data_IF_711916038858
#
_entry.id   IF_711916038858
#
_cell.length_a   1.000
_cell.length_b   1.000
_cell.length_c   1.000
_cell.angle_alpha   90.00
_cell.angle_beta   90.00
_cell.angle_gamma   90.00
#
_symmetry.space_group_name_H-M   'P 1'
#
loop_
_entity.id
_entity.type
_entity.pdbx_description
1 polymer ?
#
# COMPACT_ATOMS: atom_id res chain seq x y z
N UNK A 1 72.74 66.36 -52.65
CA UNK A 1 72.52 64.73 -52.77
C UNK A 1 72.71 63.91 -52.03
N UNK A 2 73.88 63.78 -52.25
CA UNK A 2 75.11 62.62 -51.28
C UNK A 2 74.42 61.96 -49.63
N UNK A 3 73.95 63.51 -48.73
CA UNK A 3 74.38 63.51 -47.66
C UNK A 3 72.57 63.14 -46.69
N UNK A 4 71.71 63.72 -48.04
CA UNK A 4 69.90 63.15 -48.05
C UNK A 4 69.84 61.60 -48.20
N UNK A 5 70.79 60.82 -49.00
CA UNK A 5 70.51 59.59 -49.38
C UNK A 5 71.13 58.81 -48.55
N UNK A 6 72.21 59.41 -47.85
CA UNK A 6 72.68 58.19 -46.66
C UNK A 6 71.64 58.53 -45.10
N UNK A 7 70.80 59.80 -45.23
CA UNK A 7 69.52 59.66 -44.46
C UNK A 7 68.85 58.53 -44.22
N UNK A 8 68.34 58.71 -45.85
CA UNK A 8 67.51 57.93 -46.05
C UNK A 8 67.67 56.31 -45.88
N UNK A 9 69.01 55.96 -46.33
CA UNK A 9 69.52 54.35 -46.27
C UNK A 9 69.70 53.98 -44.81
N UNK A 10 69.46 55.15 -43.79
CA UNK A 10 69.90 54.54 -42.17
C UNK A 10 68.62 54.43 -41.82
N UNK A 11 67.69 55.38 -42.31
CA UNK A 11 66.06 55.06 -41.96
C UNK A 11 65.17 54.30 -42.59
N UNK A 12 65.53 53.69 -43.68
CA UNK A 12 65.18 52.54 -44.04
C UNK A 12 65.72 51.12 -43.54
N UNK A 13 66.93 51.03 -43.24
CA UNK A 13 67.88 49.82 -42.64
C UNK A 13 67.70 49.80 -40.73
N UNK A 14 66.87 51.38 -39.99
CA UNK A 14 66.58 51.23 -38.51
C UNK A 14 65.20 50.59 -38.77
N UNK A 15 64.45 51.23 -39.52
CA UNK A 15 63.02 50.64 -40.02
C UNK A 15 63.09 49.08 -40.19
N UNK A 16 63.79 48.50 -41.12
CA UNK A 16 63.80 46.68 -41.65
C UNK A 16 64.50 46.17 -40.14
N UNK A 17 65.18 46.89 -39.89
CA UNK A 17 66.02 46.44 -38.09
C UNK A 17 64.80 46.37 -37.03
N UNK A 18 63.71 47.08 -36.84
CA UNK A 18 62.75 47.43 -36.14
C UNK A 18 61.77 46.59 -36.69
N UNK A 19 61.30 46.19 -37.50
CA UNK A 19 60.27 45.20 -38.30
C UNK A 19 60.87 43.83 -37.70
N UNK A 20 62.31 43.83 -38.07
CA UNK A 20 62.89 42.37 -38.02
C UNK A 20 62.68 41.88 -36.30
N UNK A 21 63.20 42.87 -35.79
CA UNK A 21 63.33 42.53 -34.38
C UNK A 21 62.21 42.74 -33.28
N UNK A 22 61.29 43.36 -33.70
CA UNK A 22 59.06 42.89 -33.65
C UNK A 22 59.10 41.56 -33.67
N UNK A 23 59.36 41.15 -35.35
CA UNK A 23 58.86 39.64 -35.42
C UNK A 23 59.97 38.57 -34.84
N UNK A 24 61.18 38.96 -34.62
CA UNK A 24 62.11 38.06 -33.74
C UNK A 24 61.65 37.93 -32.00
N UNK A 25 60.99 39.33 -31.17
CA UNK A 25 60.36 39.79 -30.63
C UNK A 25 58.99 39.00 -30.02
N UNK A 26 58.50 38.82 -30.93
CA UNK A 26 57.04 38.49 -31.34
C UNK A 26 57.22 36.83 -31.35
N UNK A 27 58.08 36.25 -32.00
CA UNK A 27 58.14 34.65 -32.72
C UNK A 27 59.30 33.76 -30.91
N UNK A 28 59.29 35.00 -30.01
CA UNK A 28 59.87 34.37 -28.81
C UNK A 28 59.79 34.49 -27.90
N UNK A 29 58.86 35.71 -27.65
CA UNK A 29 57.66 35.97 -26.37
C UNK A 29 56.87 34.46 -26.70
N UNK A 30 56.22 34.36 -28.05
CA UNK A 30 54.79 33.65 -28.24
C UNK A 30 55.30 31.78 -27.81
N UNK A 31 56.73 31.71 -27.12
CA UNK A 31 56.84 30.55 -26.91
C UNK A 31 56.77 30.51 -24.98
N UNK A 32 56.41 31.46 -24.59
CA UNK A 32 56.46 31.33 -23.13
C UNK A 32 55.21 30.53 -22.73
N UNK A 33 55.76 29.44 -22.55
CA UNK A 33 54.17 28.35 -21.86
C UNK A 33 53.18 29.13 -21.39
N UNK A 34 52.06 29.01 -22.51
CA UNK A 34 50.62 29.22 -22.11
C UNK A 34 50.54 27.88 -21.21
N UNK A 35 50.73 27.85 -19.90
CA UNK A 35 50.32 26.70 -18.71
C UNK A 35 48.43 27.53 -19.33
N UNK A 36 48.07 26.78 -20.10
CA UNK A 36 46.20 27.31 -19.83
C UNK A 36 46.03 26.92 -18.01
N UNK A 37 46.06 26.95 -17.49
CA UNK A 37 44.81 26.97 -16.35
C UNK A 37 43.35 26.62 -17.02
N UNK A 38 43.57 25.32 -17.74
CA UNK A 38 41.85 24.46 -18.03
C UNK A 38 41.93 24.29 -16.68
N UNK A 39 40.76 25.50 -16.03
CA UNK A 39 39.90 24.78 -15.01
C UNK A 39 39.66 23.47 -15.27
N UNK A 40 39.95 22.55 -14.73
CA UNK A 40 39.09 21.17 -14.29
C UNK A 40 37.63 21.42 -14.69
N UNK A 41 37.29 21.80 -15.67
CA UNK A 41 35.40 21.42 -15.68
C UNK A 41 34.93 20.06 -15.17
N UNK A 42 34.73 19.95 -14.72
CA UNK A 42 34.02 18.45 -14.50
C UNK A 42 32.95 17.89 -15.50
N UNK A 43 33.62 17.22 -16.41
CA UNK A 43 32.31 17.36 -17.13
C UNK A 43 31.71 15.92 -17.24
N UNK A 44 30.40 16.06 -17.45
CA UNK A 44 29.56 14.95 -17.19
C UNK A 44 29.58 14.07 -18.71
N UNK A 45 30.44 12.69 -18.88
CA UNK A 45 30.55 11.86 -19.39
C UNK A 45 29.06 11.13 -19.84
N UNK A 46 28.57 11.84 -21.56
CA UNK A 46 27.11 10.80 -21.92
C UNK A 46 27.48 9.79 -22.41
N UNK A 47 27.70 8.62 -21.47
CA UNK A 47 27.91 7.16 -22.01
C UNK A 47 25.93 6.99 -22.03
N UNK A 48 26.23 6.34 -22.88
CA UNK A 48 24.36 6.10 -23.30
C UNK A 48 25.14 4.27 -22.44
N UNK A 49 23.81 4.67 -20.95
CA UNK A 49 23.63 3.08 -20.38
C UNK A 49 22.59 2.81 -20.73
N UNK A 50 22.24 1.59 -21.08
CA UNK A 50 20.78 1.09 -21.18
C UNK A 50 20.93 -0.23 -20.04
N UNK A 51 19.86 0.16 -19.13
CA UNK A 51 19.79 -0.63 -18.11
C UNK A 51 18.05 -1.43 -18.27
N UNK A 52 18.10 -2.27 -19.36
CA UNK A 52 16.72 -3.28 -19.51
C UNK A 52 16.98 -4.30 -18.78
N UNK A 53 16.02 -4.23 -17.51
CA UNK A 53 15.64 -5.60 -16.22
C UNK A 53 14.36 -5.70 -16.65
N UNK A 54 14.22 -6.84 -16.36
CA UNK A 54 12.77 -7.46 -16.07
C UNK A 54 11.53 -6.73 -14.98
N UNK A 55 13.00 -5.70 -13.95
CA UNK A 55 12.13 -4.80 -13.09
C UNK A 55 11.44 -3.50 -13.68
N UNK A 56 12.45 -2.80 -14.64
CA UNK A 56 12.36 -1.63 -15.51
C UNK A 56 11.01 -1.95 -16.38
N UNK A 57 10.96 -3.03 -17.09
CA UNK A 57 9.85 -3.53 -18.04
C UNK A 57 8.79 -3.58 -17.68
N UNK A 58 8.12 -4.29 -16.23
CA UNK A 58 7.34 -4.57 -15.47
C UNK A 58 6.59 -3.17 -14.94
N UNK A 59 7.72 -2.30 -14.80
CA UNK A 59 7.42 -1.05 -13.74
C UNK A 59 6.32 -0.47 -15.05
N UNK A 60 7.41 -0.27 -16.38
CA UNK A 60 6.95 0.35 -17.50
C UNK A 60 5.34 0.27 -17.90
N UNK A 61 5.46 -1.05 -17.81
CA UNK A 61 4.01 -1.89 -18.13
C UNK A 61 2.79 -0.91 -17.23
N UNK A 62 2.54 -0.79 -15.73
CA UNK A 62 2.65 -0.40 -14.86
C UNK A 62 2.13 0.54 -14.43
N UNK A 63 3.18 1.78 -14.54
CA UNK A 63 3.17 2.63 -13.90
C UNK A 63 2.03 3.41 -13.50
N UNK A 64 1.53 3.67 -15.08
CA UNK A 64 0.09 4.78 -16.01
C UNK A 64 -0.77 4.19 -15.39
N UNK A 65 -1.00 2.86 -14.75
CA UNK A 65 -2.13 2.83 -13.91
C UNK A 65 -2.10 3.17 -12.09
N UNK A 66 -1.45 3.37 -11.65
CA UNK A 66 -1.15 3.76 -10.46
C UNK A 66 -1.51 5.31 -10.29
N UNK A 67 -2.33 5.79 -9.35
CA UNK A 67 -2.77 6.54 -8.96
C UNK A 67 -2.29 7.30 -7.76
N UNK A 68 -2.58 8.68 -7.62
CA UNK A 68 -2.49 9.29 -5.89
C UNK A 68 -3.76 9.22 -5.18
N UNK A 69 -4.30 8.99 -4.33
CA UNK A 69 -5.75 9.20 -3.81
C UNK A 69 -5.92 9.95 -2.63
N UNK A 70 -6.37 11.03 -2.95
CA UNK A 70 -5.97 12.17 -2.35
C UNK A 70 -7.64 12.41 -1.16
N UNK A 71 -7.73 12.33 0.14
CA UNK A 71 -8.61 12.37 0.56
C UNK A 71 -8.97 13.83 1.22
N UNK A 72 -9.98 14.72 1.56
CA UNK A 72 -10.20 15.81 1.60
C UNK A 72 -11.60 15.26 2.82
N UNK A 73 -11.25 16.18 3.73
CA UNK A 73 -12.22 16.20 5.03
C UNK A 73 -12.52 17.99 5.52
N UNK A 74 -13.72 18.31 6.18
CA UNK A 74 -13.71 19.40 7.03
C UNK A 74 -12.79 19.36 8.30
N UNK A 75 -11.61 20.64 8.30
CA UNK A 75 -10.77 20.34 9.56
C UNK A 75 -11.96 21.27 10.35
N UNK A 76 -12.30 21.06 11.29
CA UNK A 76 -13.12 21.37 12.45
C UNK A 76 -11.88 22.23 13.37
N UNK A 77 -11.78 23.39 12.73
CA UNK A 77 -10.83 24.21 13.87
C UNK A 77 -11.06 24.46 15.21
N UNK A 78 -11.32 23.41 15.95
CA UNK A 78 -11.24 23.47 17.81
C UNK A 78 -10.09 23.99 18.34
N UNK A 79 -9.08 24.27 17.76
CA UNK A 79 -7.47 24.36 18.99
C UNK A 79 -7.50 26.08 19.05
N UNK A 80 -7.75 27.11 17.89
CA UNK A 80 -6.70 28.61 17.81
C UNK A 80 -7.86 29.95 17.71
N UNK A 81 -8.81 29.16 17.40
CA UNK A 81 -9.72 30.42 17.17
C UNK A 81 -10.42 31.00 18.19
N UNK A 82 -10.26 30.24 19.13
CA UNK A 82 -10.83 30.39 20.16
C UNK A 82 -10.12 31.28 21.64
N UNK A 83 -9.07 31.51 20.48
CA UNK A 83 -8.07 32.69 21.58
C UNK A 83 -7.82 34.25 20.87
N UNK A 84 -8.42 34.11 19.17
CA UNK A 84 -8.06 35.43 18.56
C UNK A 84 -9.81 35.89 18.38
N UNK A 85 -10.70 35.32 18.56
CA UNK A 85 -12.07 35.96 18.84
C UNK A 85 -12.89 36.73 17.17
N UNK A 86 -13.59 35.51 16.68
CA UNK A 86 -14.08 35.64 15.91
C UNK A 86 -13.93 35.97 14.12
N UNK A 87 -12.47 34.67 14.08
CA UNK A 87 -12.69 34.22 12.45
C UNK A 87 -13.94 33.50 11.86
N UNK A 88 -14.61 33.71 10.92
CA UNK A 88 -15.86 33.17 10.62
C UNK A 88 -15.07 31.95 10.14
N UNK A 89 -15.40 30.39 10.71
CA UNK A 89 -15.36 29.20 10.59
C UNK A 89 -15.72 29.09 8.76
N UNK A 90 -14.56 29.00 8.08
CA UNK A 90 -14.48 28.51 6.67
C UNK A 90 -14.60 27.35 6.76
N UNK A 91 -16.11 26.12 6.73
CA UNK A 91 -15.76 24.95 5.88
C UNK A 91 -15.16 24.57 5.02
N UNK A 92 -13.88 24.47 5.01
CA UNK A 92 -12.76 24.55 3.86
C UNK A 92 -12.35 23.16 4.01
N UNK A 93 -12.33 22.63 2.86
CA UNK A 93 -11.94 20.96 3.30
C UNK A 93 -10.38 21.35 3.14
N UNK A 94 -9.87 20.53 3.61
CA UNK A 94 -8.04 20.21 4.07
C UNK A 94 -8.00 18.85 3.43
N UNK A 95 -6.76 18.33 3.02
CA UNK A 95 -5.97 17.52 2.77
C UNK A 95 -6.20 16.56 4.41
N UNK A 96 -6.74 15.48 4.56
CA UNK A 96 -6.97 14.68 5.79
C UNK A 96 -5.96 13.26 5.54
N UNK A 97 -5.61 13.24 4.44
CA UNK A 97 -5.12 11.85 3.76
C UNK A 97 -4.68 11.76 2.78
N UNK A 98 -3.22 10.93 2.32
CA UNK A 98 -3.02 10.44 0.94
C UNK A 98 -2.37 9.41 1.13
N UNK A 99 -3.15 8.65 -0.30
CA UNK A 99 -2.56 7.00 -0.42
C UNK A 99 -2.49 6.78 -1.92
N UNK A 100 -2.22 5.54 -2.19
CA UNK A 100 -1.95 4.90 -3.49
C UNK A 100 -3.35 4.33 -4.43
N UNK A 101 -3.79 4.13 -5.89
CA UNK A 101 -4.91 3.28 -6.00
C UNK A 101 -4.10 2.69 -7.24
N UNK A 102 -4.91 1.80 -7.65
CA UNK A 102 -4.53 1.08 -9.45
C UNK A 102 -5.90 0.97 -9.64
N UNK A 103 -5.81 1.87 -11.07
CA UNK A 103 -6.92 1.78 -12.05
C UNK A 103 -6.82 0.16 -12.69
N UNK A 104 -7.57 -0.70 -12.07
CA UNK A 104 -7.82 -2.36 -12.82
C UNK A 104 -8.66 -2.65 -13.54
N UNK A 105 -9.75 -1.52 -14.11
CA UNK A 105 -10.81 -1.82 -15.00
C UNK A 105 -11.21 -0.07 -15.59
N UNK A 106 -11.33 -0.93 -16.90
CA UNK A 106 -12.64 0.60 -17.66
C UNK A 106 -13.49 -0.10 -18.88
N UNK A 107 -14.89 0.84 -18.46
CA UNK A 107 -16.32 0.44 -18.55
C UNK A 107 -17.16 1.51 -19.23
N UNK A 108 -17.05 1.66 -20.93
CA UNK A 108 -17.10 2.68 -20.90
C UNK A 108 -17.02 4.00 -21.17
N UNK A 109 -17.41 5.15 -20.38
CA UNK A 109 -16.69 6.20 -19.93
C UNK A 109 -16.00 6.19 -18.49
N UNK A 110 -16.10 5.18 -18.24
CA UNK A 110 -15.60 5.16 -16.20
C UNK A 110 -15.04 4.44 -16.44
N UNK A 111 -14.14 4.70 -15.67
CA UNK A 111 -12.44 3.60 -15.16
C UNK A 111 -12.87 3.41 -13.55
N UNK A 112 -12.58 2.06 -13.33
CA UNK A 112 -12.47 2.24 -11.68
C UNK A 112 -11.16 1.61 -10.95
N UNK A 113 -10.84 2.47 -10.06
CA UNK A 113 -9.42 1.87 -8.75
C UNK A 113 -10.37 1.04 -7.79
N UNK A 114 -9.33 0.74 -7.01
CA UNK A 114 -9.18 -0.33 -6.29
C UNK A 114 -7.60 0.54 -5.40
N UNK A 115 -8.34 0.81 -4.05
CA UNK A 115 -7.07 1.65 -2.85
C UNK A 115 -7.52 1.08 -1.75
N UNK A 116 -7.05 1.32 -0.30
CA UNK A 116 -7.62 0.47 0.78
C UNK A 116 -8.50 1.41 1.52
N UNK A 117 -9.94 1.03 2.49
CA UNK A 117 -10.37 1.82 2.91
C UNK A 117 -9.81 2.72 3.98
N UNK A 118 -8.97 2.44 4.44
CA UNK A 118 -8.26 3.44 5.52
C UNK A 118 -7.62 5.24 4.66
N UNK A 119 -7.45 4.46 3.74
CA UNK A 119 -7.05 5.86 2.84
C UNK A 119 -8.10 7.05 2.56
N UNK A 120 -9.45 6.33 2.22
CA UNK A 120 -10.91 7.24 1.78
C UNK A 120 -11.42 7.34 3.12
N UNK A 121 -11.41 6.68 4.16
CA UNK A 121 -12.36 6.55 5.36
C UNK A 121 -12.12 8.13 5.83
N UNK A 122 -13.85 8.29 5.93
CA UNK A 122 -14.12 9.84 6.32
C UNK A 122 -13.98 11.20 5.51
N UNK A 123 -13.82 10.37 4.60
CA UNK A 123 -13.80 11.07 3.33
C UNK A 123 -14.73 12.35 2.93
N UNK A 124 -15.13 13.58 2.40
CA UNK A 124 -16.01 14.63 1.79
C UNK A 124 -15.84 14.35 0.29
N UNK A 125 -14.92 14.43 0.27
CA UNK A 125 -14.33 14.80 -1.01
C UNK A 125 -13.09 13.22 -1.76
N UNK A 126 -13.46 12.70 -2.72
CA UNK A 126 -12.04 11.89 -2.89
C UNK A 126 -11.60 12.94 -4.10
N UNK A 127 -10.38 13.23 -4.60
CA UNK A 127 -9.60 13.85 -5.78
C UNK A 127 -8.60 12.32 -6.38
N UNK A 128 -8.57 12.21 -7.08
CA UNK A 128 -7.53 11.40 -8.10
C UNK A 128 -6.44 11.91 -8.59
N UNK A 129 -4.89 12.19 -8.67
CA UNK A 129 -3.92 12.28 -9.24
C UNK A 129 -3.58 11.33 -10.14
N UNK A 130 -3.49 11.31 -11.35
CA UNK A 130 -3.11 10.45 -12.54
C UNK A 130 -1.46 10.60 -12.41
N UNK A 131 -0.80 9.67 -12.64
CA UNK A 131 0.20 9.98 -13.35
C UNK A 131 1.01 10.72 -14.31
N UNK A 132 -0.29 11.17 -15.43
CA UNK A 132 0.21 12.23 -16.50
C UNK A 132 -0.04 13.59 -15.56
N UNK A 133 -0.03 13.49 -13.95
CA UNK A 133 -0.50 15.07 -13.19
C UNK A 133 -1.47 15.50 -13.23
N UNK A 134 -2.59 14.78 -14.15
CA UNK A 134 -4.18 15.10 -14.23
C UNK A 134 -4.90 14.71 -12.70
N UNK A 135 -5.61 16.03 -12.39
CA UNK A 135 -6.57 15.73 -11.28
C UNK A 135 -7.95 15.32 -11.49
N UNK A 136 -8.53 14.46 -11.31
CA UNK A 136 -10.06 14.04 -11.29
C UNK A 136 -10.31 13.80 -10.12
N UNK A 137 -12.30 14.44 -10.18
CA UNK A 137 -12.36 14.20 -9.17
C UNK A 137 -12.96 12.36 -9.11
N UNK A 138 -13.17 11.67 -7.86
CA UNK A 138 -13.35 10.25 -7.45
C UNK A 138 -14.97 10.12 -6.58
N UNK A 139 -15.65 9.00 -7.21
CA UNK A 139 -16.75 8.89 -6.67
C UNK A 139 -17.01 7.49 -5.80
N UNK A 140 -16.60 7.32 -4.66
CA UNK A 140 -16.72 5.95 -4.24
C UNK A 140 -17.90 5.27 -4.54
N UNK A 141 -17.35 3.91 -5.13
CA UNK A 141 -18.58 2.60 -5.45
C UNK A 141 -18.79 1.83 -4.05
N UNK A 142 -17.68 1.93 -3.24
CA UNK A 142 -17.79 0.75 -1.98
C UNK A 142 -16.90 0.57 -1.39
N UNK A 143 -16.88 0.32 0.10
CA UNK A 143 -15.72 0.18 0.98
C UNK A 143 -16.28 -0.75 2.02
N UNK A 144 -15.12 -1.63 2.40
CA UNK A 144 -14.98 -2.62 3.43
C UNK A 144 -13.97 -2.10 4.27
N UNK A 145 -14.27 -2.03 5.31
CA UNK A 145 -13.65 -1.68 6.78
C UNK A 145 -12.32 -2.85 7.10
N UNK A 146 -13.20 -4.24 6.81
CA UNK A 146 -12.87 -5.76 7.42
C UNK A 146 -11.47 -5.69 6.38
N UNK A 147 -11.53 -5.70 4.95
CA UNK A 147 -10.40 -5.97 4.18
C UNK A 147 -9.81 -5.25 4.23
N UNK A 148 -10.12 -3.67 4.47
CA UNK A 148 -9.48 -2.90 3.98
C UNK A 148 -9.44 -2.31 2.58
N UNK A 149 -10.34 -2.42 1.86
CA UNK A 149 -10.55 -2.73 0.21
C UNK A 149 -11.76 -1.91 0.18
N UNK A 150 -11.36 -0.71 -1.06
CA UNK A 150 -12.18 0.29 -1.12
C UNK A 150 -12.16 0.63 -3.15
N UNK A 151 -13.67 0.38 -3.60
CA UNK A 151 -13.29 1.02 -5.56
C UNK A 151 -14.22 2.43 -5.21
N UNK A 152 -13.42 3.00 -6.35
CA UNK A 152 -13.75 4.50 -6.60
C UNK A 152 -13.61 4.24 -8.04
N UNK A 153 -14.77 5.42 -8.70
CA UNK A 153 -14.82 5.46 -10.09
C UNK A 153 -14.18 6.47 -10.65
N UNK A 154 -13.97 6.99 -11.67
CA UNK A 154 -13.50 8.49 -12.57
C UNK A 154 -14.00 8.22 -13.93
N UNK A 155 -13.94 9.15 -14.65
CA UNK A 155 -14.27 9.57 -15.91
C UNK A 155 -12.98 8.75 -16.51
N UNK A 156 -13.50 7.96 -17.20
CA UNK A 156 -12.12 6.86 -18.17
C UNK A 156 -11.82 8.02 -19.38
N UNK A 157 -11.96 9.03 -20.00
CA UNK A 157 -11.23 10.00 -21.08
C UNK A 157 -9.70 10.12 -20.88
N UNK A 158 -9.35 10.03 -19.48
CA UNK A 158 -7.78 10.33 -19.36
C UNK A 158 -6.83 8.68 -19.04
N UNK A 159 -7.93 7.85 -18.99
CA UNK A 159 -7.25 6.88 -18.69
C UNK A 159 -6.73 6.14 -19.79
N UNK A 160 -5.62 5.75 -19.77
CA UNK A 160 -4.64 4.98 -21.10
C UNK A 160 -4.08 3.73 -20.99
N UNK A 161 -3.70 3.20 -19.18
CA UNK A 161 -3.29 1.94 -19.22
C UNK A 161 -4.20 1.62 -17.88
N UNK A 162 -4.52 0.28 -17.76
CA UNK A 162 -4.78 -0.70 -16.67
C UNK A 162 -4.38 -1.90 -16.22
N UNK A 163 -4.33 -1.91 -14.89
CA UNK A 163 -3.47 -3.10 -14.42
C UNK A 163 -4.25 -4.45 -14.59
N UNK A 164 -3.19 -5.59 -15.02
CA UNK A 164 -3.88 -6.84 -14.56
C UNK A 164 -3.59 -7.18 -13.06
N UNK A 165 -4.34 -8.20 -12.73
CA UNK A 165 -4.30 -9.07 -11.35
C UNK A 165 -3.50 -10.49 -11.93
N UNK A 166 -2.79 -10.89 -10.97
CA UNK A 166 -2.44 -12.25 -11.49
C UNK A 166 -2.94 -13.07 -10.15
N UNK A 167 -2.86 -14.47 -10.14
CA UNK A 167 -2.92 -14.77 -9.43
C UNK A 167 -2.31 -15.40 -8.32
N UNK A 168 -2.40 -15.16 -6.97
CA UNK A 168 -1.73 -14.69 -5.47
C UNK A 168 -1.48 -16.03 -5.06
N UNK A 169 -2.58 -17.28 -5.89
CA UNK A 169 -2.13 -18.39 -5.23
C UNK A 169 -1.18 -19.26 -5.52
N UNK A 170 -0.46 -19.03 -6.81
CA UNK A 170 0.27 -19.63 -7.20
C UNK A 170 1.97 -19.15 -7.29
N UNK A 171 2.04 -17.81 -6.69
CA UNK A 171 3.37 -17.13 -6.18
C UNK A 171 3.92 -18.09 -5.06
N UNK A 172 5.12 -17.68 -5.13
CA UNK A 172 6.25 -18.44 -4.53
C UNK A 172 7.03 -17.57 -3.66
N UNK A 173 7.40 -17.98 -2.51
CA UNK A 173 8.35 -17.03 -1.49
C UNK A 173 9.49 -17.25 -2.36
N UNK A 174 10.22 -16.19 -2.31
CA UNK A 174 12.07 -15.53 -2.94
C UNK A 174 11.39 -15.01 -4.12
N UNK A 175 10.11 -14.65 -5.01
CA UNK A 175 9.89 -14.34 -5.82
C UNK A 175 10.03 -12.80 -5.74
N UNK A 176 10.50 -12.23 -6.92
CA UNK A 176 11.18 -10.51 -6.83
C UNK A 176 9.48 -9.89 -6.87
N UNK A 177 9.26 -9.26 -5.90
CA UNK A 177 8.14 -8.18 -5.56
C UNK A 177 8.20 -6.66 -5.53
N UNK A 178 7.60 -5.94 -6.57
CA UNK A 178 7.98 -4.71 -6.42
C UNK A 178 6.98 -3.65 -6.39
N UNK A 179 7.05 -2.86 -5.39
CA UNK A 179 6.09 -1.62 -5.07
C UNK A 179 5.71 -0.67 -5.59
N UNK A 180 4.63 0.13 -5.85
CA UNK A 180 4.72 1.31 -6.63
C UNK A 180 3.54 2.29 -5.85
N UNK A 181 3.96 3.51 -5.75
CA UNK A 181 2.92 4.14 -4.56
C UNK A 181 3.34 5.51 -4.54
N UNK A 182 2.95 6.16 -3.77
CA UNK A 182 3.14 7.75 -3.84
C UNK A 182 3.32 8.44 -2.08
N UNK A 183 4.82 7.58 -1.38
CA UNK A 183 5.11 7.40 0.20
C UNK A 183 5.00 8.97 0.26
N UNK A 184 4.43 9.62 1.18
CA UNK A 184 4.50 10.80 1.78
C UNK A 184 3.80 11.89 0.69
N UNK A 185 2.67 11.32 0.13
CA UNK A 185 2.42 12.01 -0.35
C UNK A 185 2.11 12.45 -2.09
N UNK A 186 1.43 12.98 -2.89
CA UNK A 186 1.51 13.57 -4.45
C UNK A 186 2.83 13.61 -4.94
N UNK A 187 3.65 14.60 -3.87
CA UNK A 187 4.84 14.98 -4.49
C UNK A 187 6.03 13.84 -4.78
N UNK A 188 5.93 12.43 -4.65
CA UNK A 188 6.22 11.70 -4.41
C UNK A 188 5.67 10.27 -5.45
N UNK A 189 4.85 10.83 -6.00
CA UNK A 189 3.66 10.07 -6.45
C UNK A 189 4.83 8.62 -7.82
N UNK A 190 4.42 7.67 -8.17
CA UNK A 190 5.40 6.67 -8.65
C UNK A 190 6.72 6.06 -8.10
N UNK A 191 6.61 6.25 -6.76
CA UNK A 191 7.87 6.10 -6.24
C UNK A 191 7.40 4.13 -6.18
N UNK A 192 9.21 3.50 -6.35
CA UNK A 192 9.06 2.29 -6.55
C UNK A 192 9.81 1.63 -5.60
N UNK A 193 9.71 0.68 -5.02
CA UNK A 193 10.42 -0.15 -4.40
C UNK A 193 10.56 -1.79 -4.43
N UNK A 194 11.75 -2.43 -4.18
CA UNK A 194 11.88 -3.52 -5.10
C UNK A 194 12.29 -5.00 -3.64
N UNK A 195 12.09 -5.80 -3.39
CA UNK A 195 12.10 -6.97 -2.69
C UNK A 195 11.53 -8.33 -3.20
N UNK A 196 11.10 -8.82 -2.14
CA UNK A 196 11.31 -10.71 -2.21
C UNK A 196 9.85 -10.70 -1.67
N UNK A 197 9.13 -11.65 -2.34
CA UNK A 197 8.04 -12.49 -1.42
C UNK A 197 8.74 -13.18 -0.24
N UNK A 198 8.43 -12.69 1.01
CA UNK A 198 8.70 -13.35 2.52
C UNK A 198 8.28 -14.26 2.91
N UNK A 199 6.72 -13.87 2.64
CA UNK A 199 6.10 -15.23 3.12
C UNK A 199 4.27 -14.88 2.37
N UNK A 200 3.59 -15.92 2.42
CA UNK A 200 2.49 -16.31 1.34
C UNK A 200 0.76 -16.27 2.38
N UNK A 201 1.52 -16.38 3.53
CA UNK A 201 -0.16 -16.77 4.50
C UNK A 201 0.16 -16.34 5.58
N UNK A 202 0.14 -14.89 5.90
CA UNK A 202 0.58 -14.55 7.69
C UNK A 202 -0.52 -14.02 7.68
N UNK A 203 -1.14 -14.59 8.64
CA UNK A 203 -2.97 -13.99 9.73
C UNK A 203 -1.93 -12.60 10.17
N UNK A 204 -2.34 -11.36 9.87
CA UNK A 204 -2.44 -10.20 10.64
C UNK A 204 -3.63 -9.91 11.29
N UNK A 205 -3.20 -9.44 12.38
CA UNK A 205 -4.31 -8.67 13.27
C UNK A 205 -4.04 -7.34 13.06
N UNK A 206 -5.17 -6.43 13.03
CA UNK A 206 -5.29 -5.57 13.15
C UNK A 206 -6.81 -4.81 13.37
N UNK A 207 -6.72 -3.99 14.35
CA UNK A 207 -7.83 -3.05 14.86
C UNK A 207 -8.77 -2.03 13.63
N UNK A 208 -9.65 -2.15 13.99
CA UNK A 208 -10.27 -0.82 13.35
C UNK A 208 -10.70 0.29 14.10
N UNK A 209 -11.05 1.23 13.43
CA UNK A 209 -11.37 2.44 14.25
C UNK A 209 -12.08 2.18 15.55
N UNK A 210 -13.13 1.24 15.57
CA UNK A 210 -13.98 1.37 16.04
C UNK A 210 -13.54 -0.16 17.31
N UNK A 211 -12.30 -0.36 17.56
CA UNK A 211 -11.40 -0.95 18.48
C UNK A 211 -11.70 -2.64 17.84
N UNK A 212 -12.64 -2.75 16.88
CA UNK A 212 -12.83 -4.54 16.79
C UNK A 212 -10.88 -5.07 15.72
N UNK A 213 -10.88 -6.18 16.46
CA UNK A 213 -10.00 -6.68 16.27
C UNK A 213 -10.09 -7.65 14.64
N UNK A 214 -9.42 -7.09 13.99
CA UNK A 214 -9.74 -7.82 12.23
C UNK A 214 -8.39 -8.72 12.18
N UNK A 215 -8.59 -9.85 11.36
CA UNK A 215 -7.52 -10.82 11.08
C UNK A 215 -7.84 -11.11 9.63
N UNK A 216 -6.58 -11.01 8.69
CA UNK A 216 -6.54 -10.86 7.17
C UNK A 216 -5.16 -11.69 7.30
N UNK A 217 -5.52 -12.39 6.11
CA UNK A 217 -4.35 -13.33 5.23
C UNK A 217 -3.63 -11.96 4.31
N UNK A 218 -2.39 -11.56 4.83
CA UNK A 218 -1.42 -11.02 4.15
C UNK A 218 -0.04 -11.98 3.33
N UNK A 219 0.67 -11.32 2.27
CA UNK A 219 1.75 -11.51 1.36
C UNK A 219 2.31 -10.30 2.76
N UNK A 220 3.79 -11.20 3.22
CA UNK A 220 4.60 -10.60 3.56
C UNK A 220 5.80 -10.63 2.52
N UNK A 221 6.36 -9.14 2.80
CA UNK A 221 7.46 -8.79 1.32
C UNK A 221 8.29 -8.09 2.14
N UNK A 222 9.70 -8.14 2.43
CA UNK A 222 10.96 -7.16 2.42
C UNK A 222 10.44 -5.82 1.36
N UNK A 223 9.96 -5.90 0.94
CA UNK A 223 9.75 -4.73 0.14
C UNK A 223 9.60 -3.12 0.68
N UNK A 224 10.15 -2.58 0.30
CA UNK A 224 9.86 -1.15 1.25
C UNK A 224 8.37 -0.21 0.92
N UNK A 225 7.58 -0.97 2.22
CA UNK A 225 6.23 -0.44 2.19
C UNK A 225 6.33 0.44 3.79
N UNK A 226 5.32 2.12 2.79
CA UNK A 226 5.68 3.21 3.82
C UNK A 226 3.94 3.74 3.43
N UNK A 227 3.46 4.71 4.81
CA UNK A 227 2.15 5.76 4.61
C UNK A 227 2.66 6.29 3.25
N UNK A 228 1.65 5.38 2.33
CA UNK A 228 1.30 6.71 0.83
C UNK A 228 1.62 5.47 0.17
N UNK A 229 2.15 4.54 0.33
CA UNK A 229 1.92 3.21 -0.93
C UNK A 229 0.89 2.40 -0.44
N UNK A 230 -0.19 2.56 0.41
CA UNK A 230 -1.12 2.11 0.93
C UNK A 230 -2.11 2.16 0.01
N UNK A 231 -2.72 0.95 -1.04
CA UNK A 231 -3.67 1.12 -2.24
C UNK A 231 -3.17 0.81 -3.30
N UNK A 232 -1.64 1.32 -2.99
CA UNK A 232 -1.11 0.91 -4.55
C UNK A 232 -0.59 -0.44 -4.91
N UNK A 233 -0.08 -1.27 -5.91
CA UNK A 233 -0.16 -2.29 -6.28
C UNK A 233 1.57 -3.09 -5.58
N UNK A 234 1.27 -4.33 -5.22
CA UNK A 234 2.40 -5.10 -5.44
C UNK A 234 2.14 -5.98 -6.32
N UNK A 235 3.54 -5.88 -7.16
CA UNK A 235 3.64 -6.49 -8.56
C UNK A 235 4.80 -7.41 -8.87
N UNK A 236 4.34 -8.44 -9.78
CA UNK A 236 5.46 -9.68 -9.53
C UNK A 236 6.42 -8.69 -11.41
N UNK A 237 7.12 -9.40 -11.84
CA UNK A 237 8.11 -9.08 -12.68
C UNK A 237 7.67 -9.05 -13.95
N UNK A 238 6.57 -9.43 -14.06
CA UNK A 238 5.54 -9.28 -15.28
C UNK A 238 4.85 -8.25 -15.89
N UNK A 239 4.53 -7.35 -14.24
CA UNK A 239 4.14 -6.05 -14.10
C UNK A 239 2.23 -6.10 -13.75
N UNK A 240 2.13 -7.84 -13.46
CA UNK A 240 1.02 -8.02 -13.05
C UNK A 240 0.99 -8.07 -11.33
N UNK A 241 -0.29 -6.92 -10.69
CA UNK A 241 -1.24 -7.05 -9.33
C UNK A 241 -1.03 -8.46 -8.64
N UNK A 242 -0.14 -8.56 -7.87
CA UNK A 242 -0.20 -9.98 -6.86
C UNK A 242 -0.68 -9.47 -5.58
N UNK A 243 -0.74 -8.34 -5.30
CA UNK A 243 -1.77 -7.78 -3.88
C UNK A 243 -1.21 -6.39 -4.02
N UNK A 244 -2.68 -5.99 -3.04
CA UNK A 244 -2.51 -4.72 -3.07
C UNK A 244 -1.73 -4.16 -0.99
N UNK A 245 -1.14 -3.08 -1.52
CA UNK A 245 -0.18 -3.05 -0.66
C UNK A 245 -0.69 -2.22 1.01
N UNK A 246 -0.73 -2.55 2.29
CA UNK A 246 -1.20 -2.18 3.05
C UNK A 246 -0.29 -1.41 4.16
N UNK A 247 0.11 -0.67 4.60
CA UNK A 247 0.84 0.08 6.07
C UNK A 247 0.20 0.06 7.03
N UNK A 248 -1.35 0.15 7.05
CA UNK A 248 -1.94 -0.31 8.36
C UNK A 248 -1.67 -1.90 8.98
N UNK A 249 -1.71 -2.84 8.05
CA UNK A 249 -0.91 -4.08 8.37
C UNK A 249 0.30 -3.98 9.12
N UNK A 250 1.22 -3.54 8.62
CA UNK A 250 2.79 -3.60 8.62
C UNK A 250 2.98 -2.47 9.89
N UNK A 251 2.08 -1.88 10.77
CA UNK A 251 1.76 -0.63 11.90
C UNK A 251 1.51 -1.30 12.69
N UNK A 252 0.39 -2.45 12.63
CA UNK A 252 -0.04 -3.11 13.69
C UNK A 252 0.86 -4.35 14.28
N UNK A 253 1.72 -4.53 12.79
CA UNK A 253 2.91 -5.95 13.26
C UNK A 253 3.74 -4.87 13.98
N UNK A 254 3.84 -4.25 15.05
CA UNK A 254 5.16 -3.47 15.49
C UNK A 254 5.04 -4.17 17.17
N UNK A 255 5.63 -4.64 17.53
CA UNK A 255 6.21 -5.12 18.95
C UNK A 255 5.30 -4.28 19.71
N UNK A 256 4.99 -5.07 21.30
CA UNK A 256 4.67 -3.94 22.48
C UNK A 256 5.52 -3.30 22.80
N UNK A 257 6.95 -3.27 22.29
CA UNK A 257 7.62 -2.32 23.04
C UNK A 257 8.22 -1.23 22.13
N UNK A 258 7.54 -0.97 20.86
CA UNK A 258 7.26 0.49 20.46
C UNK A 258 8.40 0.72 19.53
N UNK A 259 9.32 -0.66 18.96
CA UNK A 259 9.91 -0.66 18.27
C UNK A 259 9.22 -0.72 16.78
N UNK A 260 10.09 0.06 16.16
CA UNK A 260 9.43 -0.32 14.54
C UNK A 260 10.14 -1.20 13.83
N UNK A 261 9.95 -2.43 13.40
CA UNK A 261 10.41 -3.78 12.74
C UNK A 261 10.60 -3.00 11.51
N UNK A 262 11.48 -2.53 10.98
CA UNK A 262 11.99 -2.21 9.48
C UNK A 262 12.08 -4.03 8.82
N UNK A 263 11.63 -4.00 7.42
CA UNK A 263 11.76 -4.82 6.59
C UNK A 263 10.72 -5.33 6.51
N UNK A 264 9.52 -5.45 7.19
CA UNK A 264 8.23 -6.34 7.31
C UNK A 264 7.61 -5.08 6.71
N UNK A 265 6.78 -5.55 5.13
CA UNK A 265 5.75 -5.15 4.65
C UNK A 265 4.90 -6.08 4.51
N UNK A 266 3.62 -5.63 4.24
CA UNK A 266 2.26 -6.55 3.96
C UNK A 266 1.53 -5.71 2.58
N UNK A 267 0.77 -6.96 1.87
CA UNK A 267 0.06 -6.65 1.36
C UNK A 267 -1.30 -7.35 1.07
N UNK A 268 -2.36 -7.10 0.60
CA UNK A 268 -3.60 -7.77 0.41
C UNK A 268 -3.29 -8.45 -0.69
N UNK A 269 -3.67 -10.44 -0.52
CA UNK A 269 -3.34 -10.67 -1.91
C UNK A 269 -4.45 -10.50 -2.61
N UNK A 270 -3.94 -10.62 -4.16
CA UNK A 270 -4.60 -10.20 -5.32
C UNK A 270 -5.86 -11.16 -5.75
N UNK A 271 -5.97 -12.35 -5.06
CA UNK A 271 -7.15 -13.33 -4.61
C UNK A 271 -8.34 -12.94 -4.13
N UNK A 272 -8.04 -12.32 -3.24
CA UNK A 272 -9.17 -11.83 -2.24
C UNK A 272 -9.58 -10.31 -2.19
N UNK A 273 -8.79 -9.65 -2.61
CA UNK A 273 -8.64 -8.41 -3.25
C UNK A 273 -9.40 -8.26 -4.34
N UNK A 274 -9.43 -9.14 -5.51
CA UNK A 274 -10.53 -9.22 -6.59
C UNK A 274 -11.86 -9.90 -6.42
N UNK A 275 -12.52 -10.39 -4.98
CA UNK A 275 -13.41 -11.06 -4.49
C UNK A 275 -14.27 -9.90 -3.89
N UNK A 276 -13.38 -9.19 -3.34
CA UNK A 276 -14.38 -8.13 -2.21
C UNK A 276 -14.05 -6.77 -3.47
N UNK A 277 -13.28 -6.83 -4.62
CA UNK A 277 -13.94 -5.69 -5.62
C UNK A 277 -15.33 -5.75 -6.25
N UNK A 278 -15.23 -7.50 -6.67
CA UNK A 278 -16.40 -7.67 -7.13
C UNK A 278 -17.76 -7.55 -6.11
N UNK A 279 -17.80 -7.82 -5.41
CA UNK A 279 -19.04 -7.52 -3.91
C UNK A 279 -19.08 -5.68 -4.22
N UNK A 280 -18.09 -5.24 -3.92
CA UNK A 280 -18.45 -3.76 -4.39
C UNK A 280 -18.90 -3.26 -5.11
N UNK A 281 -18.37 -3.58 -6.49
CA UNK A 281 -19.34 -3.02 -7.62
C UNK A 281 -20.31 -3.66 -7.81
N UNK A 282 -20.67 -4.87 -7.73
CA UNK A 282 -22.15 -5.64 -7.67
C UNK A 282 -23.08 -4.59 -6.83
N UNK A 283 -22.90 -4.63 -5.09
CA UNK A 283 -23.64 -4.30 -4.39
C UNK A 283 -23.09 -3.24 -2.89
N UNK A 284 -22.54 -2.42 -3.59
CA UNK A 284 -22.15 -1.24 -2.58
C UNK A 284 -21.39 -1.56 -1.87
N UNK A 285 -21.32 -2.83 -1.05
CA UNK A 285 -20.46 -3.61 0.16
C UNK A 285 -20.47 -4.70 -0.08
N UNK A 286 -19.64 -5.46 1.15
CA UNK A 286 -19.28 -6.63 1.32
C UNK A 286 -20.41 -7.27 2.27
N UNK A 287 -20.61 -8.35 1.86
CA UNK A 287 -21.63 -9.23 2.96
C UNK A 287 -21.01 -10.16 2.99
N UNK A 288 -21.03 -10.36 4.85
CA UNK A 288 -20.21 -12.08 5.29
C UNK A 288 -21.09 -12.72 6.26
N UNK A 289 -20.89 -14.03 6.29
CA UNK A 289 -22.07 -14.70 7.01
C UNK A 289 -21.36 -14.46 8.65
N UNK A 290 -23.03 -14.42 9.50
CA UNK A 290 -22.54 -14.36 11.08
C UNK A 290 -22.76 -15.64 11.64
N UNK A 291 -22.51 -16.34 12.80
CA UNK A 291 -22.42 -17.02 12.75
C UNK A 291 -23.79 -16.75 14.62
N UNK A 292 -23.78 -15.61 15.04
CA UNK A 292 -24.26 -14.64 16.09
C UNK A 292 -23.87 -15.13 17.55
N UNK A 293 -22.59 -15.19 17.79
CA UNK A 293 -21.86 -15.62 18.80
C UNK A 293 -21.06 -14.25 19.60
N UNK A 294 -21.06 -14.59 20.82
CA UNK A 294 -19.86 -13.51 21.91
C UNK A 294 -19.17 -14.88 22.18
N UNK A 295 -17.93 -14.35 21.89
CA UNK A 295 -16.53 -15.66 21.94
C UNK A 295 -15.51 -14.84 22.56
N UNK A 296 -14.74 -15.46 23.29
CA UNK A 296 -12.93 -15.49 23.76
C UNK A 296 -12.66 -16.40 23.29
N UNK A 297 -11.30 -15.73 23.19
CA UNK A 297 -9.87 -16.71 22.88
C UNK A 297 -9.85 -17.27 24.14
N UNK A 298 -9.54 -19.09 23.98
CA UNK A 298 -9.29 -19.77 25.50
C UNK A 298 -7.72 -19.22 26.11
N UNK A 299 -6.86 -18.73 25.19
CA UNK A 299 -5.68 -18.44 25.60
C UNK A 299 -5.73 -16.90 26.30
N UNK A 300 -6.92 -16.06 26.17
CA UNK A 300 -7.41 -15.08 26.86
C UNK A 300 -7.57 -15.12 28.82
N UNK A 301 -7.76 -16.18 28.82
CA UNK A 301 -8.40 -16.39 30.04
C UNK A 301 -7.83 -17.21 31.17
N UNK A 302 -7.79 -16.40 32.38
CA UNK A 302 -6.96 -17.00 33.64
C UNK A 302 -7.57 -18.19 34.04
N UNK A 303 -6.01 -18.78 34.50
CA UNK A 303 -6.43 -20.14 35.56
C UNK A 303 -8.08 -20.51 36.28
N UNK A 304 -8.24 -19.45 36.53
CA UNK A 304 -9.85 -19.08 37.75
C UNK A 304 -11.17 -19.05 36.88
N UNK A 305 -11.04 -18.86 35.48
CA UNK A 305 -11.35 -18.66 34.81
C UNK A 305 -11.70 -19.82 33.71
N UNK A 306 -10.78 -20.20 33.59
CA UNK A 306 -10.54 -21.71 32.63
C UNK A 306 -11.62 -22.63 33.97
N UNK A 307 -11.26 -22.75 35.11
CA UNK A 307 -11.61 -23.74 36.50
C UNK A 307 -13.32 -23.42 36.34
N UNK A 308 -13.93 -22.30 36.33
CA UNK A 308 -15.18 -21.67 35.97
C UNK A 308 -15.98 -22.81 35.10
N UNK A 309 -15.18 -22.49 33.98
CA UNK A 309 -15.68 -23.06 32.86
C UNK A 309 -15.06 -24.61 32.61
N UNK A 310 -14.58 -24.95 33.73
CA UNK A 310 -14.63 -26.78 33.64
C UNK A 310 -13.44 -27.11 32.58
N UNK A 311 -12.73 -26.31 31.94
CA UNK A 311 -11.79 -26.42 30.90
C UNK A 311 -10.29 -26.41 31.92
N UNK A 312 -10.15 -26.30 33.75
CA UNK A 312 -9.09 -26.45 33.86
C UNK A 312 -7.97 -27.62 33.45
N UNK A 313 -8.39 -29.08 33.75
CA UNK A 313 -8.14 -29.93 33.26
C UNK A 313 -8.59 -30.44 32.17
N UNK A 314 -8.75 -29.59 30.86
CA UNK A 314 -8.71 -30.42 29.34
C UNK A 314 -7.36 -30.13 28.34
N UNK A 315 -7.01 -31.19 27.48
CA UNK A 315 -5.86 -30.83 26.79
C UNK A 315 -5.99 -29.92 26.04
N UNK A 316 -6.59 -29.05 26.08
CA UNK A 316 -6.96 -27.69 25.16
C UNK A 316 -6.35 -26.97 25.67
N UNK A 317 -5.07 -26.19 24.65
CA UNK A 317 -4.62 -25.21 24.42
C UNK A 317 -4.87 -23.94 23.92
N UNK A 318 -5.45 -23.81 23.05
CA UNK A 318 -5.61 -23.31 22.25
C UNK A 318 -7.95 -23.88 21.63
N UNK A 319 -8.05 -22.24 21.04
CA UNK A 319 -9.72 -22.70 20.51
C UNK A 319 -10.41 -21.33 20.90
N UNK A 320 -11.62 -20.84 20.59
CA UNK A 320 -12.63 -20.18 20.78
C UNK A 320 -13.77 -20.71 21.54
N UNK A 321 -13.93 -20.05 22.55
CA UNK A 321 -14.54 -20.53 23.82
C UNK A 321 -15.96 -19.50 23.79
N UNK A 322 -17.45 -19.90 23.45
CA UNK A 322 -18.48 -19.28 23.59
C UNK A 322 -19.24 -18.90 24.97
N UNK A 323 -19.39 -17.86 24.89
CA UNK A 323 -19.97 -17.11 25.94
C UNK A 323 -21.12 -17.06 25.81
N UNK A 324 -21.95 -16.44 24.74
CA UNK A 324 -23.49 -16.50 24.41
C UNK A 324 -23.91 -17.06 23.00
N UNK A 325 -24.81 -17.22 22.63
CA UNK A 325 -25.44 -16.80 21.73
C UNK A 325 -26.44 -16.03 21.59
N UNK A 326 -26.57 -15.51 20.21
CA UNK A 326 -28.01 -14.55 20.03
C UNK A 326 -29.32 -15.36 19.28
N UNK A 327 -30.39 -14.99 20.06
CA UNK A 327 -31.31 -15.90 19.16
C UNK A 327 -31.63 -15.11 18.09
N UNK A 328 -32.08 -17.18 16.79
CA UNK A 328 -32.40 -16.44 15.57
C UNK A 328 -31.70 -16.57 14.65
N UNK A 329 -30.36 -16.36 15.18
CA UNK A 329 -29.11 -16.31 14.29
C UNK A 329 -28.59 -18.27 14.17
N UNK A 330 -27.71 -18.43 13.06
CA UNK A 330 -27.08 -19.66 12.93
C UNK A 330 -27.06 -20.68 13.79
N UNK A 331 -26.02 -19.95 14.85
CA UNK A 331 -25.56 -20.35 16.07
C UNK A 331 -26.34 -21.08 17.23
N UNK A 332 -27.79 -20.29 17.26
CA UNK A 332 -28.75 -20.40 18.14
C UNK A 332 -29.30 -21.79 18.70
N UNK A 333 -28.87 -22.17 19.80
CA UNK A 333 -29.50 -23.46 20.41
C UNK A 333 -28.57 -24.77 19.47
N UNK A 334 -27.22 -24.01 19.26
CA UNK A 334 -26.51 -25.41 18.69
C UNK A 334 -25.66 -25.41 19.46
N UNK A 335 -24.51 -24.48 20.00
CA UNK A 335 -23.79 -23.99 21.11
C UNK A 335 -24.68 -23.55 22.57
N UNK A 336 -23.93 -24.25 23.76
CA UNK A 336 -23.84 -24.00 24.75
C UNK A 336 -22.69 -22.65 25.47
N UNK A 337 -23.12 -21.54 26.87
CA UNK A 337 -21.68 -20.98 26.87
C UNK A 337 -20.49 -22.17 27.32
N UNK A 338 -19.46 -21.87 27.39
CA UNK A 338 -18.38 -23.07 27.42
C UNK A 338 -17.71 -23.77 26.55
N UNK A 339 -18.89 -23.83 25.53
CA UNK A 339 -18.22 -24.49 24.29
C UNK A 339 -17.02 -24.07 23.78
N UNK A 340 -15.82 -24.92 23.64
CA UNK A 340 -14.81 -24.29 22.68
C UNK A 340 -14.80 -24.21 21.20
N UNK A 341 -14.88 -24.18 20.15
CA UNK A 341 -14.31 -24.27 18.95
C UNK A 341 -13.13 -24.06 18.84
N UNK A 342 -12.80 -25.60 17.62
CA UNK A 342 -11.37 -26.04 16.92
C UNK A 342 -11.30 -26.05 15.78
N UNK A 343 -12.63 -26.39 15.04
CA UNK A 343 -12.14 -26.93 13.82
C UNK A 343 -14.12 -25.92 13.11
N UNK A 344 -13.21 -25.47 11.75
CA UNK A 344 -14.19 -25.47 11.22
C UNK A 344 -13.65 -26.00 10.14
N UNK A 345 -14.87 -26.69 9.03
CA UNK A 345 -14.38 -27.62 8.18
C UNK A 345 -13.30 -28.36 7.82
N UNK A 346 -12.55 -28.96 8.91
CA UNK A 346 -11.58 -29.48 9.19
C UNK A 346 -10.52 -28.75 9.46
N UNK A 347 -10.61 -27.36 9.09
CA UNK A 347 -9.63 -26.49 9.17
C UNK A 347 -9.23 -26.39 10.90
N UNK A 348 -7.94 -25.84 11.55
CA UNK A 348 -7.70 -25.80 12.90
C UNK A 348 -7.63 -24.83 13.37
N UNK A 349 -8.78 -24.17 14.47
CA UNK A 349 -9.15 -22.68 15.15
C UNK A 349 -8.66 -22.51 16.23
N UNK A 350 -7.25 -21.77 16.31
CA UNK A 350 -6.79 -21.76 17.80
C UNK A 350 -7.52 -20.08 18.32
N UNK A 351 -7.84 -19.65 17.42
CA UNK A 351 -8.24 -17.65 18.45
C UNK A 351 -9.37 -17.27 17.24
N UNK A 352 -9.93 -16.12 17.99
CA UNK A 352 -11.20 -15.88 17.21
C UNK A 352 -11.46 -15.38 15.58
N UNK A 353 -9.66 -15.05 15.44
CA UNK A 353 -9.36 -14.31 14.08
C UNK A 353 -9.04 -15.74 12.79
N UNK A 354 -8.85 -16.55 13.40
CA UNK A 354 -8.77 -18.07 12.53
C UNK A 354 -10.55 -18.56 12.73
N UNK A 355 -11.20 -18.39 13.53
CA UNK A 355 -12.87 -18.50 13.29
C UNK A 355 -13.03 -17.59 12.21
N UNK A 356 -12.85 -16.15 12.00
CA UNK A 356 -13.35 -15.45 11.29
C UNK A 356 -12.46 -15.28 9.96
N UNK A 357 -11.90 -15.89 9.69
CA UNK A 357 -11.01 -16.05 8.58
C UNK A 357 -11.66 -17.09 7.58
N UNK A 358 -11.54 -18.29 8.58
CA UNK A 358 -12.16 -19.64 8.27
C UNK A 358 -13.84 -19.10 7.59
N UNK A 359 -14.57 -18.71 8.60
CA UNK A 359 -16.24 -18.54 8.90
C UNK A 359 -16.08 -17.55 7.01
N UNK A 360 -15.08 -16.38 6.98
CA UNK A 360 -15.42 -15.52 5.86
C UNK A 360 -14.81 -16.04 4.79
N UNK A 361 -14.41 -17.36 4.15
CA UNK A 361 -13.98 -18.05 2.38
C UNK A 361 -15.69 -18.56 2.39
N UNK A 362 -16.70 -18.55 3.00
CA UNK A 362 -17.83 -19.16 2.87
C UNK A 362 -18.76 -18.49 2.47
N UNK A 363 -19.64 -18.70 2.03
CA UNK A 363 -21.26 -17.12 1.59
C UNK A 363 -22.57 -17.61 2.19
N UNK A 364 -23.21 -16.48 2.15
CA UNK A 364 -24.49 -17.17 2.51
C UNK A 364 -25.39 -17.84 2.49
N UNK A 365 -25.79 -18.77 2.63
CA UNK A 365 -27.03 -20.35 2.25
C UNK A 365 -25.82 -21.33 2.20
N UNK A 366 -24.19 -21.48 2.55
CA UNK A 366 -23.58 -22.45 2.63
C UNK A 366 -23.87 -22.95 4.23
N UNK A 367 -23.41 -24.57 4.32
CA UNK A 367 -23.24 -25.44 5.22
C UNK A 367 -21.99 -25.75 5.58
N UNK A 368 -21.60 -24.91 7.34
CA UNK A 368 -20.22 -25.47 7.16
C UNK A 368 -20.34 -26.40 8.66
N UNK A 369 -19.30 -27.51 8.82
CA UNK A 369 -19.16 -27.87 9.94
C UNK A 369 -18.14 -27.80 10.88
N UNK A 370 -18.74 -27.28 12.10
CA UNK A 370 -18.11 -27.09 13.18
C UNK A 370 -17.62 -27.83 14.34
N UNK A 371 -15.93 -28.70 14.58
CA UNK A 371 -15.82 -29.60 15.69
C UNK A 371 -15.64 -28.47 16.84
N UNK A 372 -16.12 -28.65 18.30
CA UNK A 372 -15.93 -27.73 19.13
C UNK A 372 -15.94 -28.97 20.27
N UNK A 373 -15.20 -28.72 21.28
CA UNK A 373 -15.82 -29.51 22.92
C UNK A 373 -16.71 -29.03 24.08
N UNK A 374 -17.33 -29.86 24.28
CA UNK A 374 -18.77 -29.55 25.61
C UNK A 374 -17.99 -30.91 26.57
N UNK A 375 -18.12 -30.14 27.59
CA UNK A 375 -17.69 -31.39 28.65
C UNK A 375 -16.74 -32.23 28.49
N UNK A 376 -15.19 -31.67 28.24
CA UNK A 376 -14.16 -32.48 27.87
C UNK A 376 -14.97 -33.74 26.51
N UNK A 377 -15.81 -33.39 26.01
CA UNK A 377 -15.84 -34.11 24.60
C UNK A 377 -16.06 -33.51 23.38
N UNK A 378 -15.42 -33.94 22.71
CA UNK A 378 -15.28 -33.75 21.12
C UNK A 378 -16.75 -33.72 20.63
N UNK A 379 -17.52 -33.25 19.92
CA UNK A 379 -18.40 -32.98 19.25
C UNK A 379 -18.48 -31.96 17.45
N UNK A 380 -19.39 -32.79 16.92
CA UNK A 380 -19.48 -31.87 15.42
C UNK A 380 -20.98 -31.12 15.41
N UNK A 381 -20.86 -30.18 14.31
CA UNK A 381 -22.36 -29.52 14.66
C UNK A 381 -22.27 -28.92 12.68
N UNK A 382 -23.62 -29.26 12.08
CA UNK A 382 -23.66 -28.54 10.84
C UNK A 382 -24.57 -27.72 11.11
N UNK A 383 -23.76 -26.03 10.56
CA UNK A 383 -24.81 -24.77 10.74
C UNK A 383 -24.64 -24.41 9.14
N UNK A 384 -26.13 -24.21 8.71
CA UNK A 384 -26.23 -23.19 7.90
C UNK A 384 -26.25 -21.93 7.77
N UNK A 385 -25.06 -21.44 7.02
CA UNK A 385 -25.06 -19.61 7.31
C UNK A 385 -26.12 -18.82 6.85
N UNK A 386 -26.87 -18.68 7.23
CA UNK A 386 -28.68 -17.93 6.58
C UNK A 386 -28.23 -16.77 7.08
N UNK A 387 -27.38 -16.17 7.99
CA UNK A 387 -27.20 -14.29 7.94
C UNK A 387 -26.43 -13.39 8.11
N UNK A 388 -26.17 -12.41 7.52
CA UNK A 388 -24.62 -12.05 7.54
C UNK A 388 -24.74 -10.94 8.74
N UNK A 389 -23.21 -10.61 8.95
CA UNK A 389 -22.62 -9.70 9.96
C UNK A 389 -23.50 -8.55 9.86
N UNK A 390 -24.31 -7.83 9.39
CA UNK A 390 -25.31 -6.96 9.20
C UNK A 390 -26.98 -6.76 9.90
N UNK A 391 -26.95 -8.54 10.66
CA UNK A 391 -27.79 -8.87 11.30
C UNK A 391 -27.53 -8.91 12.67
N UNK A 392 -26.08 -8.70 12.99
CA UNK A 392 -26.00 -8.67 14.64
C UNK A 392 -26.19 -7.07 15.19
N UNK A 393 -26.35 -7.37 16.68
CA UNK A 393 -27.49 -6.45 17.05
C UNK A 393 -26.11 -6.37 18.36
#
# INVERSE_FOLDING_TARGET
>A
MKKLLKFVILFVVGFLGGIGGYYFASSTLTQGNSTSNQANTTSVNNVQYTNDTSTTQAVEKVQDAVVSVINYQTQSSNSLSSIFGNIESSDELAVAGEGSGVIYKKDGDTAYIVTNNHVISGAEKIDILLASGEKLSGELVGADTYSDIAVIKIAADKVTTIAEFANSDTIKVGETAIAIGSPLGSVYANTVTQGIISSLSRTVTSQTEDGQTISTNAIQTDTAINPGNSGGPLINIQGQVIGINSSKITSSSVSSSGVAVEGMGFAIPSNDAVQIINQLETNGKVTRPALGVQMVNLTDLSTSQLEKAGLANTDLTSGVLIVSTQSGLPADGKFEPYDVIIEIDGETIENKSDLQSELYKHQIGDTITISYYRNNKKMTVDIKLTHSTDDLS
#
